data_IF_049267633110
#
_entry.id   IF_049267633110
#
_cell.length_a   1.000
_cell.length_b   1.000
_cell.length_c   1.000
_cell.angle_alpha   90.00
_cell.angle_beta   90.00
_cell.angle_gamma   90.00
#
_symmetry.space_group_name_H-M   'P 1'
#
loop_
_entity.id
_entity.type
_entity.pdbx_description
1 polymer ?
#
# COMPACT_ATOMS: atom_id res chain seq x y z
N UNK A 1 -8.25 -25.19 -18.15
CA UNK A 1 -8.08 -24.02 -17.59
C UNK A 1 -6.65 -24.11 -16.42
N UNK A 2 -5.87 -23.18 -16.80
CA UNK A 2 -4.91 -22.88 -16.27
C UNK A 2 -4.96 -22.55 -14.37
N UNK A 3 -4.59 -23.35 -13.94
CA UNK A 3 -4.83 -23.04 -12.32
C UNK A 3 -3.97 -22.03 -11.90
N UNK A 4 -4.17 -20.48 -11.74
CA UNK A 4 -3.60 -19.56 -10.94
C UNK A 4 -2.37 -19.96 -10.18
N UNK A 5 -1.10 -19.90 -9.90
CA UNK A 5 -0.16 -20.26 -8.74
C UNK A 5 -0.46 -18.51 -8.40
N UNK A 6 -0.77 -18.36 -7.23
CA UNK A 6 -0.54 -16.89 -7.06
C UNK A 6 1.13 -16.72 -6.23
N UNK A 7 2.02 -16.12 -6.76
CA UNK A 7 3.57 -15.22 -5.80
C UNK A 7 2.87 -14.23 -5.05
N UNK A 8 4.70 -14.71 -4.26
CA UNK A 8 4.54 -14.03 -2.94
C UNK A 8 3.72 -12.41 -3.02
N UNK A 9 4.57 -11.79 -4.07
CA UNK A 9 4.13 -10.13 -4.43
C UNK A 9 2.97 -9.88 -4.24
N UNK A 10 1.79 -11.23 -4.81
CA UNK A 10 0.41 -10.74 -4.53
C UNK A 10 0.07 -11.24 -3.70
N UNK A 11 -0.05 -12.18 -2.94
CA UNK A 11 -0.43 -12.64 -1.81
C UNK A 11 -0.19 -11.06 -0.71
N UNK A 12 1.25 -11.07 -0.67
CA UNK A 12 1.18 -9.56 0.16
C UNK A 12 0.57 -8.78 0.08
N UNK A 13 -0.20 -8.28 -1.47
CA UNK A 13 -1.27 -7.42 -1.89
C UNK A 13 -2.33 -7.90 -1.77
N UNK A 14 -3.00 -9.35 -1.36
CA UNK A 14 -4.02 -9.55 -1.10
C UNK A 14 -3.84 -9.15 0.76
N UNK A 15 -3.40 -9.51 1.32
CA UNK A 15 -3.08 -9.13 2.90
C UNK A 15 -3.49 -8.13 2.87
N UNK A 16 -2.63 -6.86 2.41
CA UNK A 16 -3.08 -5.13 2.30
C UNK A 16 -4.08 -4.90 1.82
N UNK A 17 -4.67 -5.21 0.94
CA UNK A 17 -5.92 -5.19 1.12
C UNK A 17 -7.07 -5.73 1.73
N UNK A 18 -7.20 -6.59 2.70
CA UNK A 18 -7.83 -7.41 3.94
C UNK A 18 -7.41 -6.35 4.91
N UNK A 19 -6.36 -6.29 5.15
CA UNK A 19 -6.15 -5.37 6.56
C UNK A 19 -6.96 -4.03 6.36
N UNK A 20 -6.79 -3.48 4.83
CA UNK A 20 -7.46 -2.09 4.45
C UNK A 20 -9.14 -2.45 4.84
N UNK A 21 -9.52 -3.10 4.68
CA UNK A 21 -10.89 -3.85 4.62
C UNK A 21 -11.12 -4.01 6.65
N UNK A 22 -10.44 -3.69 7.13
CA UNK A 22 -10.47 -4.45 8.70
C UNK A 22 -10.47 -5.80 9.16
N UNK A 23 -9.81 -6.28 8.11
CA UNK A 23 -9.91 -7.76 8.46
C UNK A 23 -9.01 -8.44 9.30
N UNK A 24 -9.39 -8.90 10.54
CA UNK A 24 -7.73 -9.47 11.12
C UNK A 24 -6.73 -10.65 10.72
N UNK A 25 -5.95 -10.88 11.16
CA UNK A 25 -4.81 -11.85 10.27
C UNK A 25 -5.07 -13.60 10.04
N UNK A 26 -6.53 -13.64 11.30
CA UNK A 26 -7.15 -15.19 11.23
C UNK A 26 -8.26 -15.16 10.20
N UNK A 27 -8.97 -13.63 9.81
CA UNK A 27 -10.13 -13.84 8.36
C UNK A 27 -9.51 -14.09 7.05
N UNK A 28 -8.57 -13.23 7.56
CA UNK A 28 -7.57 -13.08 5.68
C UNK A 28 -6.78 -14.49 5.38
N UNK A 29 -6.49 -15.29 6.65
CA UNK A 29 -5.94 -16.63 6.76
C UNK A 29 -7.08 -17.69 6.05
N UNK A 30 -8.11 -17.51 6.36
CA UNK A 30 -8.80 -18.63 6.16
C UNK A 30 -9.78 -18.09 4.53
N UNK A 31 -9.37 -17.01 4.67
CA UNK A 31 -9.83 -16.56 2.95
C UNK A 31 -9.33 -16.72 1.88
N UNK A 32 -7.88 -16.90 2.07
CA UNK A 32 -6.60 -17.29 1.86
C UNK A 32 -6.50 -18.99 1.57
N UNK A 33 -7.26 -19.47 2.26
CA UNK A 33 -6.75 -20.91 2.36
C UNK A 33 -8.20 -21.14 1.43
N UNK A 34 -9.58 -20.86 1.24
CA UNK A 34 -10.68 -20.93 0.44
C UNK A 34 -10.56 -20.73 -0.96
N UNK A 35 -9.84 -19.47 -1.53
CA UNK A 35 -9.44 -19.02 -2.80
C UNK A 35 -8.13 -19.67 -3.22
N UNK A 36 -7.25 -20.37 -2.59
CA UNK A 36 -5.66 -20.64 -2.83
C UNK A 36 -5.32 -22.50 -2.37
N UNK A 37 -6.29 -22.72 -1.36
CA UNK A 37 -5.96 -23.96 -0.96
C UNK A 37 -4.17 -24.20 -0.37
N UNK A 38 -3.88 -24.80 -1.00
CA UNK A 38 -2.21 -25.92 -1.07
C UNK A 38 -1.36 -24.44 -1.59
N UNK A 39 -1.85 -23.47 -1.80
CA UNK A 39 -0.74 -22.12 -2.55
C UNK A 39 -1.80 -20.68 -1.23
N UNK A 40 -2.09 -21.38 -0.38
CA UNK A 40 -2.26 -19.83 0.52
C UNK A 40 -0.93 -19.83 1.44
N UNK A 41 -1.05 -18.57 1.84
CA UNK A 41 0.29 -18.45 3.11
C UNK A 41 -0.01 -19.31 4.63
N UNK A 42 0.36 -19.41 4.73
CA UNK A 42 0.51 -19.72 6.16
C UNK A 42 -0.27 -19.17 7.54
N UNK A 43 -0.96 -19.41 8.27
CA UNK A 43 -1.26 -18.33 9.69
C UNK A 43 -0.37 -18.24 9.71
N UNK A 44 0.78 -18.51 10.36
CA UNK A 44 2.10 -17.77 10.89
C UNK A 44 2.35 -16.63 10.22
N UNK A 45 2.41 -16.83 8.31
CA UNK A 45 3.01 -15.82 7.94
C UNK A 45 2.10 -14.60 8.04
N UNK A 46 0.30 -14.65 7.78
CA UNK A 46 -0.24 -13.98 8.07
C UNK A 46 0.08 -12.87 8.94
N UNK A 47 0.26 -14.15 10.46
CA UNK A 47 0.18 -12.85 11.34
C UNK A 47 1.32 -12.17 11.83
N UNK A 48 2.59 -12.98 11.17
CA UNK A 48 3.73 -11.89 11.06
C UNK A 48 3.97 -11.15 9.96
N UNK A 49 3.16 -11.13 9.32
CA UNK A 49 2.92 -9.89 8.51
C UNK A 49 2.16 -8.73 8.63
N UNK A 50 0.60 -9.02 9.79
CA UNK A 50 -0.31 -7.85 10.17
C UNK A 50 0.67 -7.66 10.79
N UNK A 51 1.33 -8.19 12.22
CA UNK A 51 2.30 -7.37 13.39
C UNK A 51 3.62 -7.03 12.86
N UNK A 52 4.07 -6.95 11.46
CA UNK A 52 5.38 -6.10 11.46
C UNK A 52 5.04 -5.00 10.42
N UNK A 53 3.52 -4.66 10.28
CA UNK A 53 3.01 -3.07 10.38
C UNK A 53 3.11 -2.08 11.21
N UNK A 54 3.45 -1.00 10.48
CA UNK A 54 3.67 -0.02 11.19
C UNK A 54 2.62 0.85 11.66
N UNK A 55 1.22 -0.09 11.35
CA UNK A 55 -0.07 0.55 11.61
C UNK A 55 -0.87 -0.85 12.17
N UNK A 56 -1.55 -0.51 12.94
CA UNK A 56 -2.13 -1.52 13.09
C UNK A 56 -3.56 -1.74 13.07
N UNK A 57 -4.07 -0.46 12.75
CA UNK A 57 -5.49 -0.40 11.83
C UNK A 57 -5.60 0.78 11.14
N UNK A 58 -6.52 0.30 10.07
CA UNK A 58 -6.65 1.09 8.99
C UNK A 58 -7.18 2.75 9.90
N UNK A 59 -7.80 2.81 10.88
CA UNK A 59 -7.79 4.15 12.09
C UNK A 59 -6.90 4.42 12.27
N UNK A 60 -6.15 3.96 12.86
CA UNK A 60 -4.84 4.40 12.99
C UNK A 60 -3.99 5.10 11.54
N UNK A 61 -3.58 4.51 10.98
CA UNK A 61 -3.20 4.87 9.81
C UNK A 61 -3.84 6.53 8.78
N UNK A 62 -5.21 6.02 8.92
CA UNK A 62 -5.71 7.47 8.35
C UNK A 62 -5.47 8.74 9.69
N UNK A 63 -5.40 8.17 10.92
CA UNK A 63 -5.33 9.66 12.01
C UNK A 63 -3.86 10.10 11.99
N UNK A 64 -2.94 9.35 11.51
CA UNK A 64 -1.63 9.32 11.22
C UNK A 64 -1.11 10.49 9.75
N UNK A 65 -2.27 10.02 8.69
CA UNK A 65 -2.04 10.78 7.51
C UNK A 65 -2.66 11.91 7.83
N UNK A 66 -3.79 12.39 8.70
CA UNK A 66 -5.20 13.18 8.89
C UNK A 66 -3.83 14.31 9.43
N UNK A 67 -2.87 13.56 10.41
CA UNK A 67 -2.24 14.15 11.64
C UNK A 67 -1.15 15.45 10.98
N UNK A 68 -0.50 14.25 10.02
CA UNK A 68 0.63 14.78 9.08
C UNK A 68 0.10 15.72 8.08
N UNK A 69 -0.83 15.74 7.37
CA UNK A 69 -1.85 16.62 6.06
C UNK A 69 -1.90 18.28 7.15
N UNK A 70 -2.22 17.82 8.71
CA UNK A 70 -2.46 18.99 9.31
C UNK A 70 -0.95 19.51 9.63
N UNK A 71 -0.41 18.93 10.28
CA UNK A 71 1.10 19.54 10.30
C UNK A 71 1.65 20.62 9.35
N UNK A 72 1.29 20.54 8.35
CA UNK A 72 1.66 21.18 6.77
C UNK A 72 0.93 22.36 7.07
N UNK A 73 1.96 23.14 6.67
CA UNK A 73 2.01 24.86 6.41
C UNK A 73 1.47 25.18 5.11
N UNK A 74 0.39 26.00 4.59
CA UNK A 74 0.29 26.73 3.18
C UNK A 74 1.56 26.58 2.68
N UNK A 75 2.60 27.06 2.73
CA UNK A 75 3.71 27.25 1.75
C UNK A 75 4.56 26.04 1.41
N UNK A 76 3.98 24.54 2.36
CA UNK A 76 4.37 23.18 1.78
C UNK A 76 3.67 23.01 0.17
N UNK A 77 2.18 22.98 0.45
CA UNK A 77 1.61 22.98 -0.76
C UNK A 77 1.84 23.84 -1.91
N UNK A 78 2.14 25.21 -1.22
CA UNK A 78 2.05 26.40 -2.95
C UNK A 78 3.72 26.26 -2.88
N UNK A 79 4.57 25.87 -2.59
CA UNK A 79 6.03 25.65 -3.07
C UNK A 79 5.59 24.23 -4.60
N UNK A 80 5.01 23.10 -3.51
CA UNK A 80 4.53 22.58 -4.60
C UNK A 80 4.01 22.50 -5.70
N UNK A 81 3.03 23.57 -5.60
CA UNK A 81 2.34 23.78 -7.09
C UNK A 81 3.37 24.95 -8.33
N UNK A 82 4.13 25.85 -7.52
CA UNK A 82 5.26 26.76 -8.35
C UNK A 82 6.33 26.02 -8.58
N UNK A 83 6.40 24.73 -8.60
CA UNK A 83 7.96 24.06 -9.02
C UNK A 83 7.36 23.23 -10.42
N UNK A 84 5.73 22.80 -10.34
CA UNK A 84 5.45 22.29 -11.19
C UNK A 84 5.50 22.67 -12.85
N UNK A 85 5.62 24.35 -13.16
CA UNK A 85 6.35 24.86 -14.04
C UNK A 85 7.80 24.04 -14.80
N UNK A 86 8.27 24.21 -13.75
CA UNK A 86 9.58 23.42 -14.04
C UNK A 86 9.70 22.12 -14.00
N UNK A 87 8.97 21.25 -13.18
CA UNK A 87 8.50 19.92 -13.98
C UNK A 87 8.24 19.97 -15.33
N UNK A 88 7.33 20.42 -15.74
CA UNK A 88 7.03 20.54 -17.68
C UNK A 88 7.62 20.61 -18.02
N UNK A 89 9.34 21.94 -18.14
CA UNK A 89 10.30 21.73 -18.73
C UNK A 89 11.48 20.85 -18.83
N UNK A 90 11.27 20.14 -17.78
CA UNK A 90 12.09 18.94 -17.51
C UNK A 90 11.57 17.60 -18.44
N UNK A 91 10.19 17.45 -18.25
CA UNK A 91 9.57 16.27 -19.03
C UNK A 91 9.93 16.76 -20.94
N UNK A 92 10.14 18.06 -21.24
CA UNK A 92 10.10 18.54 -22.09
C UNK A 92 11.76 18.16 -22.99
N UNK A 93 12.38 18.36 -22.11
CA UNK A 93 13.77 18.63 -22.31
C UNK A 93 14.39 17.24 -21.75
N UNK A 94 13.93 16.10 -21.66
CA UNK A 94 13.97 14.44 -21.44
C UNK A 94 13.04 13.95 -22.60
N UNK A 95 12.56 14.45 -23.26
CA UNK A 95 11.85 13.66 -24.73
C UNK A 95 10.51 12.59 -23.37
N UNK A 96 9.89 13.33 -22.21
CA UNK A 96 8.85 12.04 -21.62
C UNK A 96 9.90 11.64 -21.06
N UNK A 97 10.90 11.20 -21.25
CA UNK A 97 11.63 10.28 -20.01
C UNK A 97 11.43 10.69 -18.50
N UNK A 98 11.54 9.53 -17.48
CA UNK A 98 11.97 10.05 -16.03
C UNK A 98 13.29 10.88 -15.98
N UNK A 99 12.67 11.93 -14.73
CA UNK A 99 14.20 12.80 -14.48
C UNK A 99 14.19 13.01 -13.32
N UNK A 100 15.15 13.34 -12.51
CA UNK A 100 15.33 13.22 -10.64
C UNK A 100 15.00 14.95 -10.65
#
# INVERSE_FOLDING_TARGET
>A
MSIFVPNKVYLRGILLHYFLQKKSAAEAHRILIQTYDDNALSDTTCRDWFADRRFHSYEEAQKWIDSWIASKDMSFFRRGIHVLPERGEKVVSSDGQYFK
#
